data_IF_462796691704
#
_entry.id   IF_462796691704
#
_cell.length_a   1.000
_cell.length_b   1.000
_cell.length_c   1.000
_cell.angle_alpha   90.00
_cell.angle_beta   90.00
_cell.angle_gamma   90.00
#
_symmetry.space_group_name_H-M   'P 1'
#
loop_
_entity.id
_entity.type
_entity.pdbx_description
1 polymer ?
#
# COMPACT_ATOMS: atom_id res chain seq x y z
N UNK A 1 30.59 -21.62 -43.07
CA UNK A 1 29.37 -21.09 -42.60
C UNK A 1 29.91 -20.90 -40.70
N UNK A 2 29.47 -19.88 -40.11
CA UNK A 2 29.57 -19.84 -38.54
C UNK A 2 28.15 -19.59 -37.93
N UNK A 3 27.74 -20.81 -37.73
CA UNK A 3 26.01 -20.75 -36.71
C UNK A 3 26.33 -19.84 -35.49
N UNK A 4 25.89 -18.68 -35.44
CA UNK A 4 25.57 -18.09 -34.17
C UNK A 4 24.48 -18.77 -33.39
N UNK A 5 24.83 -19.54 -32.41
CA UNK A 5 23.77 -19.99 -31.15
C UNK A 5 23.48 -18.72 -30.47
N UNK A 6 21.97 -17.95 -30.64
CA UNK A 6 21.81 -16.83 -29.91
C UNK A 6 21.03 -17.54 -28.59
N UNK A 7 21.55 -17.60 -27.62
CA UNK A 7 20.96 -18.07 -26.09
C UNK A 7 20.74 -16.77 -26.19
N UNK A 8 18.51 -16.91 -26.35
CA UNK A 8 17.70 -16.51 -25.53
C UNK A 8 17.62 -16.80 -23.89
N UNK A 9 17.65 -15.52 -23.37
CA UNK A 9 17.69 -15.89 -21.85
C UNK A 9 16.08 -15.98 -21.47
N UNK A 10 15.53 -16.54 -20.66
CA UNK A 10 14.08 -16.50 -20.55
C UNK A 10 14.28 -16.22 -18.80
N UNK A 11 13.51 -14.89 -19.11
CA UNK A 11 13.55 -14.38 -18.02
C UNK A 11 11.77 -14.78 -16.97
N UNK A 12 12.29 -16.01 -16.55
CA UNK A 12 10.99 -16.19 -15.47
C UNK A 12 10.89 -14.86 -15.23
N UNK A 13 9.44 -14.49 -14.95
CA UNK A 13 8.68 -13.38 -14.40
C UNK A 13 8.11 -14.44 -13.07
N UNK A 14 9.04 -14.53 -11.64
CA UNK A 14 8.22 -15.22 -10.59
C UNK A 14 7.10 -14.68 -10.17
N UNK A 15 5.94 -14.83 -10.72
CA UNK A 15 4.67 -14.10 -10.30
C UNK A 15 4.60 -15.04 -9.15
N UNK A 16 4.59 -13.84 -7.76
CA UNK A 16 4.75 -14.44 -6.37
C UNK A 16 3.47 -14.81 -6.08
N UNK A 17 2.69 -16.10 -6.44
CA UNK A 17 1.36 -16.60 -5.97
C UNK A 17 0.97 -16.44 -4.79
N UNK A 18 0.19 -15.95 -3.93
CA UNK A 18 -0.48 -15.43 -2.69
C UNK A 18 -0.91 -16.69 -2.27
N UNK A 19 -0.32 -17.77 -0.98
CA UNK A 19 -0.72 -18.95 -0.70
C UNK A 19 -1.70 -18.43 0.32
N UNK A 20 -2.83 -18.51 0.61
CA UNK A 20 -3.67 -17.99 1.93
C UNK A 20 -3.58 -19.37 2.56
N UNK A 21 -2.92 -19.71 3.81
CA UNK A 21 -2.44 -19.73 4.85
C UNK A 21 -4.03 -19.74 5.47
N UNK A 22 -5.24 -20.52 5.74
CA UNK A 22 -6.05 -20.14 6.47
C UNK A 22 -5.72 -20.31 7.96
N UNK A 23 -5.42 -19.04 8.96
CA UNK A 23 -5.68 -19.30 10.05
C UNK A 23 -6.31 -17.90 9.99
N UNK A 24 -7.11 -17.60 10.93
CA UNK A 24 -8.28 -16.52 11.34
C UNK A 24 -7.45 -15.00 11.52
N UNK A 25 -6.63 -15.02 11.26
CA UNK A 25 -5.66 -13.59 11.32
C UNK A 25 -5.36 -13.12 9.66
N UNK A 26 -6.44 -12.12 9.43
CA UNK A 26 -5.92 -11.29 8.66
C UNK A 26 -5.10 -10.06 8.84
N UNK A 27 -3.59 -10.43 7.89
CA UNK A 27 -2.59 -9.71 7.98
C UNK A 27 -2.39 -8.36 6.57
N UNK A 28 -2.12 -7.42 6.68
CA UNK A 28 -1.93 -6.79 5.46
C UNK A 28 -0.50 -5.71 6.09
N UNK A 29 0.27 -6.33 5.22
CA UNK A 29 1.61 -5.88 5.28
C UNK A 29 2.22 -5.12 4.24
N UNK A 30 2.19 -3.87 4.00
CA UNK A 30 2.51 -3.01 3.09
C UNK A 30 4.10 -2.38 3.25
N UNK A 31 4.57 -2.04 1.89
CA UNK A 31 5.61 -0.96 1.88
C UNK A 31 5.61 -0.32 0.28
N UNK A 32 6.61 0.97 0.40
CA UNK A 32 6.11 1.49 -0.55
C UNK A 32 7.13 2.96 -0.29
N UNK A 33 6.95 3.58 -1.24
CA UNK A 33 7.56 5.16 -1.39
C UNK A 33 6.78 6.04 -1.48
N UNK A 34 6.27 7.07 -0.70
CA UNK A 34 5.99 8.32 -0.55
C UNK A 34 6.52 9.51 -1.87
N UNK A 35 5.43 9.78 -2.65
CA UNK A 35 5.80 10.97 -4.33
C UNK A 35 4.76 11.75 -3.62
N UNK A 36 4.73 13.26 -4.16
CA UNK A 36 4.08 14.34 -4.54
C UNK A 36 5.13 15.23 -5.77
N UNK A 37 3.94 14.26 -7.20
CA UNK A 37 3.94 14.35 -8.53
C UNK A 37 5.20 13.68 -8.50
N UNK A 38 6.34 14.81 -8.78
CA UNK A 38 7.97 14.18 -8.99
C UNK A 38 8.66 14.34 -7.93
N UNK A 39 8.41 14.76 -6.55
CA UNK A 39 9.30 14.88 -5.61
C UNK A 39 8.61 14.12 -4.38
N UNK A 40 9.88 13.57 -3.81
CA UNK A 40 9.49 12.71 -2.36
C UNK A 40 8.76 13.20 -1.24
N UNK A 41 8.35 13.08 -0.39
CA UNK A 41 7.36 13.66 0.54
C UNK A 41 7.44 13.19 1.41
N UNK A 42 8.37 13.89 2.67
CA UNK A 42 7.96 12.76 4.22
C UNK A 42 7.11 13.82 5.20
N UNK A 43 7.37 13.43 6.22
CA UNK A 43 6.57 14.29 7.93
C UNK A 43 5.24 13.92 7.24
N UNK A 44 4.54 12.71 6.19
CA UNK A 44 3.52 11.71 6.19
C UNK A 44 2.95 11.27 7.26
N UNK A 45 1.76 11.36 7.51
CA UNK A 45 1.27 10.03 8.09
C UNK A 45 -0.02 8.94 7.18
N UNK A 46 0.38 8.12 7.75
CA UNK A 46 -0.21 6.82 6.95
C UNK A 46 -1.23 6.04 8.29
N UNK A 47 -2.09 5.73 8.17
CA UNK A 47 -3.00 5.01 8.42
C UNK A 47 -4.06 3.73 7.70
N UNK A 48 -3.73 2.42 8.40
CA UNK A 48 -3.69 1.30 7.86
C UNK A 48 -5.18 1.07 7.74
N UNK A 49 -6.19 0.61 7.47
CA UNK A 49 -7.55 0.29 7.71
C UNK A 49 -8.46 -0.90 7.07
N UNK A 50 -9.05 -1.47 7.78
CA UNK A 50 -10.01 -2.63 7.00
C UNK A 50 -11.26 -2.31 7.21
N UNK A 51 -12.20 -2.07 6.11
CA UNK A 51 -13.88 -2.21 6.47
C UNK A 51 -14.03 -3.58 6.28
N UNK A 52 -14.92 -3.54 7.43
CA UNK A 52 -15.50 -5.02 8.34
C UNK A 52 -16.89 -4.29 8.05
N UNK A 53 -17.74 -5.67 7.83
CA UNK A 53 -19.18 -5.94 7.61
C UNK A 53 -19.79 -5.32 8.99
N UNK A 54 -19.66 -5.79 10.35
CA UNK A 54 -20.05 -5.66 11.70
C UNK A 54 -19.53 -4.24 12.26
N UNK A 55 -18.44 -4.33 12.02
CA UNK A 55 -17.57 -3.12 12.95
C UNK A 55 -16.73 -1.97 12.37
N UNK A 56 -17.73 -2.10 10.83
CA UNK A 56 -17.38 -0.68 10.01
C UNK A 56 -15.41 -0.35 9.78
N UNK A 57 -15.42 1.06 9.94
CA UNK A 57 -14.16 1.17 9.75
C UNK A 57 -12.80 1.17 11.01
N UNK A 58 -12.19 -0.17 10.99
CA UNK A 58 -11.26 -0.34 11.64
C UNK A 58 -9.65 -0.19 11.64
N UNK A 59 -9.52 0.34 12.44
CA UNK A 59 -8.06 1.06 11.84
C UNK A 59 -6.93 -0.27 12.90
N UNK A 60 -6.10 -0.25 11.57
CA UNK A 60 -5.11 -1.41 12.09
C UNK A 60 -3.63 -1.13 12.61
N UNK A 61 -3.62 -0.11 12.37
CA UNK A 61 -2.30 0.23 12.43
C UNK A 61 -2.37 1.76 12.01
N UNK A 62 -1.00 2.74 12.46
CA UNK A 62 -0.86 3.83 11.93
C UNK A 62 0.91 4.18 12.15
N UNK A 63 1.69 4.48 10.93
CA UNK A 63 2.77 5.46 10.60
C UNK A 63 2.92 6.52 10.46
N UNK A 64 4.59 7.23 10.70
CA UNK A 64 4.82 8.50 10.25
C UNK A 64 6.48 8.22 9.65
N UNK A 65 5.76 8.74 8.30
CA UNK A 65 6.97 8.75 6.94
C UNK A 65 7.93 9.70 7.37
N UNK A 66 9.10 9.08 8.06
CA UNK A 66 10.12 10.96 8.55
C UNK A 66 11.51 10.23 8.28
N UNK A 67 11.70 9.45 6.88
CA UNK A 67 12.79 9.29 6.51
C UNK A 67 13.26 9.86 5.10
N UNK A 68 14.15 10.63 4.86
CA UNK A 68 14.37 11.60 3.41
C UNK A 68 14.24 10.72 2.26
N UNK A 69 13.66 9.45 2.21
CA UNK A 69 13.65 8.88 1.11
C UNK A 69 12.40 8.24 0.65
N UNK A 70 11.38 9.01 1.63
CA UNK A 70 9.36 8.71 1.64
C UNK A 70 9.56 7.71 2.19
N UNK A 71 10.34 6.41 1.96
CA UNK A 71 9.55 5.30 2.32
C UNK A 71 8.96 4.90 3.07
N UNK A 72 7.84 4.07 3.29
CA UNK A 72 7.06 3.38 4.41
C UNK A 72 7.24 1.87 4.23
N UNK A 73 6.77 1.51 5.57
CA UNK A 73 6.55 0.13 5.68
C UNK A 73 5.09 0.02 6.76
N UNK A 74 4.03 -0.67 6.69
CA UNK A 74 2.87 -0.53 7.60
C UNK A 74 2.34 -1.95 7.38
N UNK A 75 2.29 -2.61 8.86
CA UNK A 75 2.10 -4.07 8.72
C UNK A 75 0.80 -3.99 10.00
N UNK A 76 -0.74 -4.56 9.63
CA UNK A 76 -1.71 -4.67 10.28
C UNK A 76 -2.37 -5.39 10.26
N UNK A 77 -2.83 -6.17 11.10
CA UNK A 77 -3.59 -7.59 11.89
C UNK A 77 -4.73 -7.31 12.36
N UNK A 78 -5.82 -7.95 11.70
CA UNK A 78 -6.88 -8.00 12.90
C UNK A 78 -7.53 -9.30 12.06
N UNK A 79 -7.82 -9.76 13.47
CA UNK A 79 -8.05 -11.60 13.65
C UNK A 79 -10.04 -11.84 13.10
N UNK A 80 -10.54 -12.77 13.66
CA UNK A 80 -11.27 -13.40 12.92
C UNK A 80 -12.69 -11.94 12.46
N UNK A 81 -12.31 -12.05 11.19
CA UNK A 81 -12.92 -11.32 10.19
C UNK A 81 -12.91 -11.94 8.65
N UNK A 82 -14.55 -11.68 8.61
CA UNK A 82 -14.98 -12.56 7.24
C UNK A 82 -15.11 -12.13 5.84
N UNK A 83 -14.96 -10.19 6.29
CA UNK A 83 -15.16 -9.39 4.98
C UNK A 83 -14.05 -8.69 5.38
N UNK A 84 -12.94 -8.73 4.68
CA UNK A 84 -11.62 -7.49 5.25
C UNK A 84 -11.76 -6.95 3.73
N UNK A 85 -11.97 -5.60 3.76
CA UNK A 85 -11.71 -5.17 2.65
C UNK A 85 -9.98 -4.13 3.39
N UNK A 86 -8.84 -4.00 2.98
CA UNK A 86 -7.81 -3.63 3.43
C UNK A 86 -7.94 -1.75 2.85
N UNK A 87 -7.43 -1.11 3.30
CA UNK A 87 -7.22 0.24 2.80
C UNK A 87 -6.15 1.34 3.39
N UNK A 88 -5.53 2.18 3.12
CA UNK A 88 -4.33 3.37 3.59
C UNK A 88 -4.93 4.65 3.63
N UNK A 89 -5.46 5.38 4.28
CA UNK A 89 -5.18 6.84 4.60
C UNK A 89 -3.61 7.57 4.54
N UNK A 90 -3.46 8.22 3.43
CA UNK A 90 -2.25 9.04 3.52
C UNK A 90 -2.79 10.59 4.07
N UNK A 91 -2.18 11.11 5.13
CA UNK A 91 -2.54 12.35 5.48
C UNK A 91 -0.86 13.25 5.53
N UNK A 92 -1.06 13.99 4.28
CA UNK A 92 0.37 14.76 3.84
C UNK A 92 -0.31 16.11 3.84
N UNK A 93 1.20 17.03 3.15
CA UNK A 93 0.78 18.62 2.81
C UNK A 93 1.17 18.85 1.37
N UNK A 94 1.28 17.79 1.12
CA UNK A 94 1.07 18.11 -0.67
C UNK A 94 0.12 18.57 -1.50
N UNK A 95 0.27 19.12 -2.46
CA UNK A 95 -0.65 19.77 -3.40
C UNK A 95 -1.64 21.32 -2.70
N UNK A 96 -1.81 21.30 -1.07
CA UNK A 96 -1.95 22.53 -0.20
C UNK A 96 -1.31 23.49 0.44
N UNK A 97 -1.53 24.58 -0.12
CA UNK A 97 -1.03 25.74 0.37
C UNK A 97 -1.10 25.83 1.88
N UNK A 98 -1.88 24.67 2.64
CA UNK A 98 -2.42 25.22 4.40
C UNK A 98 -1.75 24.23 5.01
N UNK A 99 -1.45 24.86 6.38
CA UNK A 99 -0.76 24.42 7.58
C UNK A 99 -1.48 23.49 8.66
N UNK A 100 -2.40 22.50 7.49
CA UNK A 100 -2.76 21.54 7.75
C UNK A 100 -2.87 20.03 7.40
N UNK A 101 -2.47 18.72 7.80
CA UNK A 101 -2.79 17.55 7.66
C UNK A 101 -4.33 17.65 7.26
N UNK A 102 -4.29 17.06 6.17
CA UNK A 102 -5.76 16.07 6.10
C UNK A 102 -5.61 15.25 5.01
N UNK A 103 -6.68 14.02 5.10
CA UNK A 103 -6.27 13.04 4.31
C UNK A 103 -6.61 13.20 2.98
N UNK A 104 -5.43 13.06 2.28
CA UNK A 104 -5.32 13.53 0.63
C UNK A 104 -5.70 12.28 -0.33
N UNK A 105 -5.59 11.09 0.02
CA UNK A 105 -5.71 9.65 -0.87
C UNK A 105 -6.12 8.62 -0.01
N UNK A 106 -6.81 7.92 -0.51
CA UNK A 106 -7.03 6.81 0.12
C UNK A 106 -7.03 5.52 -1.01
N UNK A 107 -5.55 4.46 -0.81
CA UNK A 107 -5.67 3.47 -1.25
C UNK A 107 -5.63 2.28 -0.81
N UNK A 108 -6.66 1.95 -2.00
CA UNK A 108 -7.47 0.93 -2.00
C UNK A 108 -6.84 -0.53 -2.09
N UNK A 109 -5.98 -1.34 -0.69
CA UNK A 109 -5.34 -2.55 -1.38
C UNK A 109 -6.58 -3.60 -2.22
N UNK A 110 -5.67 -4.70 -2.79
CA UNK A 110 -6.81 -5.75 -3.51
C UNK A 110 -6.83 -6.57 -2.18
N UNK A 111 -8.01 -7.53 -2.35
CA UNK A 111 -7.96 -8.19 -1.24
C UNK A 111 -7.20 -9.91 -1.10
N UNK A 112 -6.37 -9.52 -2.60
CA UNK A 112 -5.54 -10.67 -2.79
C UNK A 112 -4.27 -10.04 -2.05
N UNK A 113 -3.98 -9.12 -1.43
CA UNK A 113 -3.05 -8.63 -0.61
C UNK A 113 -2.76 -8.99 0.93
N UNK A 114 -4.38 -9.68 1.55
CA UNK A 114 -4.63 -10.20 2.95
C UNK A 114 -3.62 -11.33 3.20
N UNK A 115 -2.88 -12.00 3.89
CA UNK A 115 -2.34 -12.81 4.39
C UNK A 115 -0.99 -13.14 2.80
N UNK A 116 -0.59 -12.28 2.14
CA UNK A 116 0.37 -12.40 1.36
C UNK A 116 1.46 -12.03 1.26
N UNK A 117 1.78 -12.00 2.94
CA UNK A 117 3.35 -11.13 3.70
C UNK A 117 3.64 -10.13 2.61
N UNK A 118 4.35 -9.67 2.67
CA UNK A 118 5.42 -8.41 2.66
C UNK A 118 5.20 -7.72 1.14
N UNK A 119 4.31 -6.66 1.12
CA UNK A 119 3.80 -6.58 -0.57
C UNK A 119 4.46 -4.90 -0.90
N UNK A 120 4.93 -4.90 -1.46
CA UNK A 120 5.64 -3.73 -2.34
C UNK A 120 4.61 -2.95 -3.34
N UNK A 121 4.53 -1.71 -3.03
CA UNK A 121 3.38 -0.71 -3.51
C UNK A 121 4.23 0.47 -4.73
N UNK A 122 5.79 -0.01 -4.46
CA UNK A 122 6.05 0.75 -5.42
C UNK A 122 6.00 2.53 -5.08
N UNK A 123 5.57 3.42 -6.09
CA UNK A 123 6.08 4.39 -5.99
C UNK A 123 4.66 5.08 -5.84
N UNK A 124 3.83 5.75 -4.63
CA UNK A 124 2.14 6.54 -4.58
C UNK A 124 2.44 7.57 -4.87
N UNK A 125 1.90 8.10 -5.59
CA UNK A 125 1.35 9.33 -5.61
C UNK A 125 0.31 10.20 -5.09
N UNK A 126 0.77 10.86 -3.83
CA UNK A 126 -0.04 11.24 -2.49
C UNK A 126 -0.71 12.68 -3.55
N UNK A 127 -0.95 13.20 -4.74
CA UNK A 127 -1.02 14.45 -5.64
C UNK A 127 -2.37 14.15 -5.78
N UNK A 128 -2.80 13.09 -6.08
CA UNK A 128 -4.22 12.93 -6.44
C UNK A 128 -5.22 11.49 -5.89
N UNK A 129 -6.35 12.35 -5.71
CA UNK A 129 -7.35 10.90 -4.89
C UNK A 129 -7.62 10.07 -6.07
N UNK A 130 -6.24 8.98 -5.36
CA UNK A 130 -6.95 7.55 -6.08
C UNK A 130 -8.31 6.98 -5.68
N UNK A 131 -9.11 6.80 -6.34
CA UNK A 131 -10.43 6.79 -6.84
C UNK A 131 -10.91 8.03 -5.99
N UNK A 132 -11.83 8.59 -6.87
CA UNK A 132 -13.02 9.30 -6.82
C UNK A 132 -13.86 8.74 -6.06
N UNK A 133 -14.36 8.44 -5.15
CA UNK A 133 -15.84 8.80 -4.22
C UNK A 133 -15.91 9.29 -3.48
N UNK A 134 -15.12 10.10 -2.86
CA UNK A 134 -15.27 11.28 -1.83
C UNK A 134 -13.38 11.99 -2.19
N UNK A 135 -13.83 12.86 -2.50
CA UNK A 135 -12.95 14.63 -1.98
C UNK A 135 -14.38 15.01 -2.70
#
# INVERSE_FOLDING_TARGET
MRMFMWLSTLFTLSFQYCHREDVNVNTVHVYGRLMCKDEIITDTRLRLYVRDVREGKVMLNYTKVQNKKGVFDIIGRKGESYFVEPFMEIYSYCGFNRKKCVPIASYHFSHKLVDCGRQDLGDIDAFECINSTIC
#
